data_IF_341943624315
#
_entry.id   IF_341943624315
#
_cell.length_a   1.000
_cell.length_b   1.000
_cell.length_c   1.000
_cell.angle_alpha   90.00
_cell.angle_beta   90.00
_cell.angle_gamma   90.00
#
_symmetry.space_group_name_H-M   'P 1'
#
loop_
_entity.id
_entity.type
_entity.pdbx_description
1 polymer ?
#
# COMPACT_ATOMS: atom_id res chain seq x y z
N UNK A 1 -3.10 44.53 -0.69
CA UNK A 1 -3.33 42.95 -0.83
C UNK A 1 -4.85 43.31 0.39
N UNK A 2 -5.70 43.21 -0.26
CA UNK A 2 -6.73 43.21 0.79
C UNK A 2 -6.70 42.16 1.79
N UNK A 3 -7.21 42.31 2.99
CA UNK A 3 -6.94 41.25 4.35
C UNK A 3 -8.10 40.51 3.93
N UNK A 4 -9.30 40.45 3.11
CA UNK A 4 -10.11 39.24 2.67
C UNK A 4 -9.33 38.59 1.67
N UNK A 5 -8.18 38.98 0.41
CA UNK A 5 -7.48 38.27 -0.20
C UNK A 5 -6.67 37.05 0.72
N UNK A 6 -5.89 37.58 2.24
CA UNK A 6 -4.86 36.77 2.59
C UNK A 6 -6.05 36.02 3.18
N UNK A 7 -6.83 36.04 3.75
CA UNK A 7 -7.77 35.42 4.49
C UNK A 7 -8.14 34.31 3.65
N UNK A 8 -9.00 34.68 2.78
CA UNK A 8 -9.25 33.89 1.71
C UNK A 8 -8.17 32.62 1.09
N UNK A 9 -6.75 33.31 1.04
CA UNK A 9 -5.86 32.02 0.60
C UNK A 9 -5.79 31.27 1.45
N UNK A 10 -5.33 31.25 2.89
CA UNK A 10 -5.13 30.68 3.98
C UNK A 10 -6.12 29.69 4.42
N UNK A 11 -7.71 29.59 4.21
CA UNK A 11 -8.74 28.54 4.36
C UNK A 11 -8.62 28.45 3.33
N UNK A 12 -8.25 28.33 1.97
CA UNK A 12 -8.23 27.65 0.29
C UNK A 12 -7.19 26.88 0.93
N UNK A 13 -6.11 26.96 1.38
CA UNK A 13 -4.23 26.46 1.45
C UNK A 13 -5.34 25.33 2.48
N UNK A 14 -5.82 26.00 3.57
CA UNK A 14 -6.40 24.32 4.68
C UNK A 14 -7.35 23.67 3.94
N UNK A 15 -8.14 24.34 3.61
CA UNK A 15 -9.21 22.97 3.15
C UNK A 15 -8.60 22.14 2.03
N UNK A 16 -7.43 22.72 1.14
CA UNK A 16 -6.65 21.86 -0.18
C UNK A 16 -5.42 20.55 0.97
N UNK A 17 -4.96 21.45 1.90
CA UNK A 17 -4.48 20.53 2.86
C UNK A 17 -5.19 19.00 3.48
N UNK A 18 -6.48 19.73 3.87
CA UNK A 18 -7.67 18.72 4.43
C UNK A 18 -7.97 17.66 2.85
N UNK A 19 -7.95 18.45 2.32
CA UNK A 19 -8.44 17.69 0.78
C UNK A 19 -7.39 16.37 0.85
N UNK A 20 -5.85 16.78 0.37
CA UNK A 20 -4.59 15.69 0.78
C UNK A 20 -4.48 14.84 1.68
N UNK A 21 -4.68 15.32 2.54
CA UNK A 21 -4.92 13.85 3.58
C UNK A 21 -6.63 13.03 3.58
N UNK A 22 -7.61 13.72 2.23
CA UNK A 22 -8.59 12.96 2.75
C UNK A 22 -9.34 12.69 3.83
N UNK A 23 -9.33 13.85 4.69
CA UNK A 23 -9.83 13.96 5.60
C UNK A 23 -11.37 14.66 5.94
N UNK A 24 -12.67 13.94 6.86
CA UNK A 24 -13.49 14.75 6.69
C UNK A 24 -13.74 15.93 7.07
N UNK A 25 -13.07 16.55 7.86
CA UNK A 25 -12.96 17.94 8.50
C UNK A 25 -12.87 18.92 7.07
N UNK A 26 -12.57 18.36 5.64
CA UNK A 26 -12.94 19.30 4.56
C UNK A 26 -14.14 19.81 4.42
N UNK A 27 -15.08 18.98 4.52
CA UNK A 27 -16.52 19.20 4.36
C UNK A 27 -16.74 20.16 5.30
N UNK A 28 -16.52 20.45 6.70
CA UNK A 28 -16.84 21.14 7.44
C UNK A 28 -16.49 22.35 6.69
N UNK A 29 -15.08 22.78 6.56
CA UNK A 29 -14.37 23.98 5.62
C UNK A 29 -15.52 24.38 4.45
N UNK A 30 -15.67 22.98 3.84
CA UNK A 30 -16.37 23.75 2.46
C UNK A 30 -17.52 23.98 2.83
N UNK A 31 -18.35 23.62 4.04
CA UNK A 31 -19.72 24.38 4.70
C UNK A 31 -19.80 25.80 5.07
N UNK A 32 -18.73 25.76 5.76
CA UNK A 32 -18.38 27.37 6.11
C UNK A 32 -18.50 28.20 5.41
N UNK A 33 -17.60 28.10 4.93
CA UNK A 33 -16.92 29.07 3.63
C UNK A 33 -18.00 29.63 3.02
N UNK A 34 -18.60 29.02 1.98
CA UNK A 34 -19.83 29.13 1.24
C UNK A 34 -21.15 29.68 1.70
N UNK A 35 -21.38 29.08 2.93
CA UNK A 35 -22.29 29.58 3.55
C UNK A 35 -22.25 30.68 4.33
N UNK A 36 -20.52 31.73 4.23
CA UNK A 36 -20.38 33.14 4.70
C UNK A 36 -20.46 33.48 3.22
N UNK A 37 -19.97 33.08 2.02
CA UNK A 37 -20.34 33.71 0.84
C UNK A 37 -21.39 34.01 0.62
N UNK A 38 -22.15 33.32 0.64
CA UNK A 38 -23.73 33.13 -0.05
C UNK A 38 -24.40 34.85 0.49
N UNK A 39 -24.20 35.08 1.79
CA UNK A 39 -24.91 36.40 2.73
C UNK A 39 -24.05 37.70 1.84
N UNK A 40 -22.52 37.40 1.83
CA UNK A 40 -21.92 38.31 1.01
C UNK A 40 -22.08 38.76 -0.34
N UNK A 41 -22.14 38.12 -0.87
CA UNK A 41 -22.83 37.99 -2.51
C UNK A 41 -24.06 38.62 -2.75
N UNK A 42 -24.83 37.76 -1.60
CA UNK A 42 -26.60 38.06 -2.00
C UNK A 42 -26.88 39.71 -1.43
N UNK A 43 -26.01 39.91 -0.56
CA UNK A 43 -26.01 41.44 -0.07
C UNK A 43 -25.06 42.47 -0.70
N UNK A 44 -24.11 42.15 -2.23
CA UNK A 44 -23.65 42.96 -3.16
C UNK A 44 -24.52 42.72 -4.39
N UNK A 45 -25.89 42.05 -4.54
CA UNK A 45 -26.27 41.82 -5.49
C UNK A 45 -25.95 40.85 -6.75
N UNK A 46 -24.59 39.96 -6.21
CA UNK A 46 -24.26 39.46 -6.69
C UNK A 46 -24.46 37.62 -7.14
N UNK A 47 -26.06 37.45 -7.75
CA UNK A 47 -26.77 36.50 -6.94
C UNK A 47 -25.85 35.10 -8.18
N UNK A 48 -25.37 35.46 -9.08
CA UNK A 48 -24.61 34.49 -10.24
C UNK A 48 -23.79 34.00 -8.94
N UNK A 49 -22.51 34.54 -8.42
CA UNK A 49 -21.57 34.04 -7.21
C UNK A 49 -22.68 33.58 -6.02
N UNK A 50 -23.80 34.22 -5.90
CA UNK A 50 -24.71 33.65 -4.81
C UNK A 50 -25.09 32.13 -5.13
N UNK A 51 -25.55 32.23 -6.47
CA UNK A 51 -25.88 30.90 -6.75
C UNK A 51 -24.90 29.67 -7.16
N UNK A 52 -23.72 29.66 -7.18
CA UNK A 52 -22.63 28.67 -7.20
C UNK A 52 -21.90 28.32 -6.07
N UNK A 53 -22.17 29.41 -5.28
CA UNK A 53 -21.70 29.03 -3.58
C UNK A 53 -22.99 28.39 -2.87
N UNK A 54 -24.08 28.37 -3.48
CA UNK A 54 -24.99 27.18 -2.95
C UNK A 54 -25.06 26.27 -3.37
N UNK A 55 -24.56 26.19 -4.88
CA UNK A 55 -24.09 24.60 -5.68
C UNK A 55 -23.16 23.97 -4.16
N UNK A 56 -22.14 24.89 -4.11
CA UNK A 56 -20.77 24.14 -3.56
C UNK A 56 -21.34 23.70 -1.74
N UNK A 57 -21.97 24.76 -0.86
CA UNK A 57 -22.71 24.13 0.17
C UNK A 57 -23.62 23.06 0.36
N UNK A 58 -24.65 22.72 -1.03
CA UNK A 58 -24.92 21.47 -1.22
C UNK A 58 -24.16 20.46 -1.32
N UNK A 59 -23.10 20.79 -2.52
CA UNK A 59 -22.39 19.24 -2.91
C UNK A 59 -21.48 19.19 -1.44
N UNK A 60 -20.95 19.93 -0.59
CA UNK A 60 -20.40 19.69 0.53
C UNK A 60 -21.36 18.87 1.72
N UNK A 61 -22.43 19.36 1.85
CA UNK A 61 -23.08 18.25 2.66
C UNK A 61 -23.53 17.52 2.02
N UNK A 62 -23.71 16.93 0.99
CA UNK A 62 -23.86 15.75 0.23
C UNK A 62 -22.46 14.96 0.32
N UNK A 63 -21.40 15.27 0.34
CA UNK A 63 -19.86 15.12 0.50
C UNK A 63 -19.88 14.49 2.16
N UNK A 64 -20.26 15.27 3.19
CA UNK A 64 -19.97 14.82 4.29
C UNK A 64 -21.33 13.97 4.90
N UNK A 65 -22.46 13.51 4.25
CA UNK A 65 -23.15 12.83 4.55
C UNK A 65 -22.65 11.22 3.77
N UNK A 66 -22.26 11.90 3.14
CA UNK A 66 -21.57 10.09 2.11
C UNK A 66 -20.67 9.50 2.64
N UNK A 67 -19.47 10.53 3.21
CA UNK A 67 -18.50 10.09 3.89
C UNK A 67 -18.76 9.83 5.50
N UNK A 68 -19.71 10.31 6.49
CA UNK A 68 -20.26 10.04 7.31
C UNK A 68 -20.80 8.82 7.80
N UNK A 69 -21.91 8.55 6.72
CA UNK A 69 -22.24 7.28 6.28
C UNK A 69 -21.61 6.04 6.32
N UNK A 70 -20.32 6.25 5.45
CA UNK A 70 -19.18 5.65 5.39
C UNK A 70 -18.51 5.23 6.74
N UNK A 71 -18.70 6.18 8.06
CA UNK A 71 -17.71 5.81 8.77
C UNK A 71 -18.79 5.55 10.32
N UNK A 72 -19.93 4.48 9.93
CA UNK A 72 -20.54 4.13 10.82
C UNK A 72 -20.29 2.09 10.58
N UNK A 73 -19.33 1.86 11.82
CA UNK A 73 -19.86 0.43 11.92
C UNK A 73 -18.95 -0.62 11.22
N UNK A 74 -18.61 -0.62 10.43
CA UNK A 74 -17.41 -0.95 9.21
C UNK A 74 -17.81 -0.47 7.94
N UNK A 75 -16.42 -0.18 7.17
CA UNK A 75 -15.56 -0.04 6.12
C UNK A 75 -16.12 1.70 5.57
N UNK A 76 -14.84 2.93 6.34
CA UNK A 76 -14.89 3.81 5.73
C UNK A 76 -14.56 4.00 3.91
N UNK A 77 -15.71 4.80 3.36
CA UNK A 77 -15.61 4.92 2.13
C UNK A 77 -13.90 4.65 1.40
N UNK A 78 -13.93 3.51 0.15
CA UNK A 78 -12.66 3.79 -0.16
C UNK A 78 -12.80 4.85 -1.30
N UNK A 79 -11.08 5.07 -1.77
CA UNK A 79 -10.62 5.74 -2.58
C UNK A 79 -10.49 4.41 -3.84
N UNK A 80 -11.08 5.30 -5.13
CA UNK A 80 -11.46 4.14 -6.23
C UNK A 80 -11.56 5.08 -7.29
N UNK A 81 -10.78 4.16 -8.24
CA UNK A 81 -11.30 4.36 -9.62
C UNK A 81 -12.76 4.89 -10.13
N UNK A 82 -12.36 6.21 -10.80
CA UNK A 82 -13.98 6.52 -11.51
C UNK A 82 -14.43 4.92 -12.67
N UNK A 83 -15.28 4.74 -11.95
CA UNK A 83 -16.00 3.25 -12.93
C UNK A 83 -16.22 3.64 -14.57
N UNK A 84 -15.75 2.62 -15.33
CA UNK A 84 -15.48 3.00 -16.64
C UNK A 84 -16.92 3.54 -17.30
N UNK A 85 -17.90 2.57 -16.80
CA UNK A 85 -19.37 2.81 -16.94
C UNK A 85 -19.80 4.18 -16.82
N UNK A 86 -18.92 4.73 -15.97
CA UNK A 86 -20.14 6.19 -15.57
C UNK A 86 -19.41 7.43 -16.53
N UNK A 87 -18.64 6.69 -17.48
CA UNK A 87 -17.90 7.97 -18.15
C UNK A 87 -18.67 8.29 -19.16
N UNK A 88 -19.23 8.05 -19.71
CA UNK A 88 -20.27 8.37 -20.63
C UNK A 88 -21.38 9.02 -20.27
N UNK A 89 -21.65 8.92 -19.26
CA UNK A 89 -22.83 9.33 -18.71
C UNK A 89 -22.27 11.07 -17.84
N UNK A 90 -21.39 11.13 -17.33
CA UNK A 90 -20.91 12.03 -16.77
C UNK A 90 -20.35 12.71 -17.69
N UNK A 91 -19.62 12.73 -18.70
CA UNK A 91 -19.39 13.15 -20.42
C UNK A 91 -21.13 13.54 -20.13
N UNK A 92 -21.86 13.32 -20.75
CA UNK A 92 -23.39 14.01 -21.13
C UNK A 92 -23.72 14.58 -20.09
N UNK A 93 -23.31 14.70 -18.64
CA UNK A 93 -23.63 15.65 -17.95
C UNK A 93 -23.01 16.97 -17.88
N UNK A 94 -21.77 16.95 -17.97
CA UNK A 94 -20.88 18.09 -18.61
C UNK A 94 -20.39 18.77 -19.22
N UNK A 95 -21.29 18.09 -20.65
CA UNK A 95 -21.34 18.88 -21.84
C UNK A 95 -22.44 19.47 -21.64
N UNK A 96 -24.08 19.00 -20.96
CA UNK A 96 -25.20 19.53 -20.94
C UNK A 96 -24.98 20.96 -19.65
N UNK A 97 -24.53 20.60 -18.77
CA UNK A 97 -23.81 21.81 -17.95
C UNK A 97 -22.90 22.67 -18.59
N UNK A 98 -22.07 22.48 -19.36
CA UNK A 98 -21.27 23.55 -19.88
C UNK A 98 -22.20 24.30 -21.08
N UNK A 99 -22.86 23.83 -21.85
CA UNK A 99 -23.93 24.46 -22.66
C UNK A 99 -24.96 25.30 -21.83
N UNK A 100 -25.29 24.59 -20.69
CA UNK A 100 -26.61 25.46 -20.16
C UNK A 100 -25.70 27.14 -19.13
N UNK A 101 -24.93 26.70 -18.94
CA UNK A 101 -23.62 27.65 -18.42
C UNK A 101 -22.99 28.40 -19.03
N UNK A 102 -22.89 28.19 -20.41
CA UNK A 102 -22.25 29.14 -21.37
C UNK A 102 -23.77 30.10 -21.85
N UNK A 103 -25.09 29.15 -21.95
CA UNK A 103 -26.10 30.17 -22.71
C UNK A 103 -26.62 31.24 -21.92
N UNK A 104 -26.77 30.64 -20.05
CA UNK A 104 -26.88 31.77 -19.36
C UNK A 104 -25.54 32.77 -19.33
N UNK A 105 -24.44 32.26 -19.28
CA UNK A 105 -23.60 33.71 -19.14
C UNK A 105 -23.67 34.42 -20.76
N UNK A 106 -23.66 33.68 -21.59
CA UNK A 106 -23.99 34.81 -22.98
C UNK A 106 -25.55 35.46 -22.99
N UNK A 107 -26.69 34.98 -22.43
CA UNK A 107 -27.77 35.93 -22.85
C UNK A 107 -28.28 36.54 -21.41
N UNK A 108 -27.58 36.38 -20.45
CA UNK A 108 -27.82 36.65 -19.03
C UNK A 108 -27.08 37.99 -18.51
N UNK A 109 -25.59 37.84 -18.51
CA UNK A 109 -23.97 38.00 -18.01
C UNK A 109 -23.80 38.97 -18.74
N UNK A 110 -22.62 40.04 -18.19
CA UNK A 110 -21.73 40.77 -18.70
C UNK A 110 -20.37 39.87 -18.79
N UNK A 111 -19.85 38.43 -19.26
CA UNK A 111 -18.77 38.03 -19.28
C UNK A 111 -18.19 37.83 -20.21
N UNK A 112 -16.74 38.43 -20.22
CA UNK A 112 -15.49 38.38 -21.53
C UNK A 112 -15.35 36.87 -21.66
N UNK A 113 -15.55 36.05 -21.05
CA UNK A 113 -14.90 34.63 -21.11
C UNK A 113 -15.98 33.85 -21.23
N UNK A 114 -17.59 33.62 -21.28
CA UNK A 114 -18.40 32.96 -20.91
C UNK A 114 -18.17 31.49 -21.24
N UNK A 115 -17.00 31.08 -22.21
CA UNK A 115 -16.64 29.59 -22.63
C UNK A 115 -15.89 29.01 -21.57
N UNK A 116 -14.54 29.76 -21.30
CA UNK A 116 -13.88 29.65 -20.42
C UNK A 116 -14.71 29.33 -18.95
N UNK A 117 -15.40 30.54 -18.88
CA UNK A 117 -15.94 30.25 -17.50
C UNK A 117 -16.86 29.03 -17.42
N UNK A 118 -17.49 28.43 -18.64
CA UNK A 118 -18.57 27.56 -18.37
C UNK A 118 -18.07 26.42 -18.44
N UNK A 119 -16.63 26.20 -19.18
CA UNK A 119 -15.91 25.00 -18.97
C UNK A 119 -15.42 25.13 -17.69
N UNK A 120 -14.53 25.85 -16.99
CA UNK A 120 -14.06 25.50 -15.93
C UNK A 120 -15.38 25.53 -14.43
N UNK A 121 -16.54 26.29 -14.88
CA UNK A 121 -18.08 25.79 -13.51
C UNK A 121 -18.25 24.45 -13.85
N UNK A 122 -18.62 23.74 -14.91
CA UNK A 122 -18.84 22.30 -15.74
C UNK A 122 -18.22 21.53 -15.05
N UNK A 123 -16.57 21.64 -15.30
CA UNK A 123 -15.49 20.57 -14.79
C UNK A 123 -15.81 20.47 -13.27
N UNK A 124 -15.58 21.81 -12.54
CA UNK A 124 -15.65 22.06 -11.17
C UNK A 124 -17.12 21.57 -10.50
N UNK A 125 -18.11 21.09 -11.20
CA UNK A 125 -19.04 20.46 -10.77
C UNK A 125 -19.20 19.23 -10.78
N UNK A 126 -18.22 18.58 -11.84
CA UNK A 126 -18.12 16.81 -11.80
C UNK A 126 -17.24 16.81 -11.05
N UNK A 127 -15.90 17.55 -10.85
CA UNK A 127 -14.91 17.37 -9.92
C UNK A 127 -15.44 17.24 -8.36
N UNK A 128 -16.20 18.26 -7.98
CA UNK A 128 -17.21 18.34 -6.47
C UNK A 128 -17.28 17.02 -5.82
N UNK A 129 -18.06 16.57 -7.26
CA UNK A 129 -19.13 15.55 -7.13
C UNK A 129 -18.51 13.97 -7.02
N UNK A 130 -17.29 14.28 -8.21
CA UNK A 130 -16.22 12.84 -8.23
C UNK A 130 -15.63 12.88 -6.49
N UNK A 131 -15.36 14.12 -6.06
CA UNK A 131 -14.47 14.44 -4.50
C UNK A 131 -15.56 13.53 -3.85
N UNK A 132 -16.45 13.82 -3.78
CA UNK A 132 -17.42 13.24 -2.79
C UNK A 132 -17.91 11.78 -2.63
N UNK A 133 -17.41 11.21 -3.74
CA UNK A 133 -17.65 9.59 -4.62
C UNK A 133 -16.49 9.41 -4.22
N UNK A 134 -15.05 10.26 -3.73
CA UNK A 134 -13.51 9.49 -3.44
C UNK A 134 -13.34 9.03 -4.49
N UNK A 135 -13.35 9.46 -5.65
CA UNK A 135 -12.75 8.94 -7.09
C UNK A 135 -11.16 9.83 -7.29
N UNK A 136 -10.40 9.28 -7.57
CA UNK A 136 -9.27 9.64 -7.87
C UNK A 136 -8.36 10.93 -9.21
N UNK A 137 -9.57 10.36 -9.94
CA UNK A 137 -9.43 11.41 -11.14
C UNK A 137 -10.43 12.57 -10.92
N UNK A 138 -10.66 13.28 -9.90
CA UNK A 138 -10.94 14.61 -9.37
C UNK A 138 -10.05 15.44 -9.32
N UNK A 139 -8.63 14.63 -9.01
CA UNK A 139 -7.39 15.46 -8.70
C UNK A 139 -7.14 15.87 -10.37
N UNK A 140 -7.27 15.17 -11.77
CA UNK A 140 -7.40 15.37 -12.25
C UNK A 140 -8.18 16.93 -13.36
N UNK A 141 -8.98 16.58 -12.80
CA UNK A 141 -9.91 17.69 -12.95
C UNK A 141 -9.71 19.05 -12.74
N UNK A 142 -9.53 18.99 -11.00
CA UNK A 142 -9.41 20.23 -10.88
C UNK A 142 -7.31 20.25 -11.17
N UNK A 143 -6.57 19.50 -11.29
CA UNK A 143 -5.29 20.21 -12.05
C UNK A 143 -5.81 21.08 -13.71
N UNK A 144 -6.76 20.51 -14.64
CA UNK A 144 -7.29 21.07 -15.24
C UNK A 144 -7.59 22.25 -15.48
N UNK A 145 -8.76 22.49 -14.23
CA UNK A 145 -9.06 24.00 -13.90
C UNK A 145 -8.05 24.91 -13.15
N UNK A 146 -7.33 24.33 -12.90
CA UNK A 146 -6.40 25.15 -11.98
C UNK A 146 -5.23 25.76 -13.30
N UNK A 147 -5.16 25.11 -13.99
CA UNK A 147 -4.33 25.04 -15.45
C UNK A 147 -5.33 26.80 -16.43
N UNK A 148 -6.35 26.20 -16.68
CA UNK A 148 -6.97 27.50 -17.30
C UNK A 148 -7.18 28.05 -16.52
N UNK A 149 -7.67 28.68 -15.32
CA UNK A 149 -7.73 29.29 -13.78
C UNK A 149 -6.40 30.34 -13.93
N UNK A 150 -5.18 29.96 -14.23
CA UNK A 150 -4.09 30.22 -14.09
C UNK A 150 -3.71 30.77 -15.28
N UNK A 151 -4.09 30.47 -16.46
CA UNK A 151 -3.91 31.51 -17.81
C UNK A 151 -5.29 32.47 -17.79
N UNK A 152 -6.76 32.56 -17.16
CA UNK A 152 -7.20 33.26 -17.19
C UNK A 152 -7.29 34.49 -16.64
N UNK A 153 -6.28 34.30 -15.61
CA UNK A 153 -6.04 35.40 -14.46
C UNK A 153 -4.62 35.95 -15.01
N UNK A 154 -3.72 35.45 -15.69
CA UNK A 154 -2.82 36.00 -16.52
C UNK A 154 -3.34 36.66 -17.49
N UNK A 155 -4.66 36.75 -18.27
CA UNK A 155 -5.28 37.43 -19.32
C UNK A 155 -6.31 38.48 -18.87
N UNK A 156 -6.71 38.47 -17.31
CA UNK A 156 -7.02 39.25 -16.40
C UNK A 156 -6.05 40.28 -16.15
N UNK A 157 -4.76 40.18 -15.77
CA UNK A 157 -3.26 40.57 -15.44
C UNK A 157 -3.96 40.74 -13.63
N UNK A 158 -4.30 39.81 -13.05
CA UNK A 158 -4.52 39.14 -11.72
C UNK A 158 -2.98 38.16 -11.78
N UNK A 159 -1.97 38.69 -11.76
CA UNK A 159 -0.60 37.86 -11.56
C UNK A 159 -0.54 36.90 -10.00
N UNK A 160 -1.00 37.18 -9.16
CA UNK A 160 -0.87 36.88 -7.60
C UNK A 160 -2.16 35.86 -7.34
N UNK A 161 -2.91 36.05 -7.94
CA UNK A 161 -4.14 35.08 -7.87
C UNK A 161 -3.68 33.70 -9.17
N UNK A 162 -3.27 34.33 -10.24
CA UNK A 162 -2.79 33.11 -11.36
C UNK A 162 -1.68 32.03 -10.78
N UNK A 163 -0.37 32.89 -10.08
CA UNK A 163 0.67 32.40 -9.07
C UNK A 163 0.08 30.99 -8.10
N UNK A 164 -0.75 31.78 -7.78
CA UNK A 164 -1.34 30.92 -7.07
C UNK A 164 -2.13 29.77 -7.50
N UNK A 165 -3.50 29.83 -8.34
CA UNK A 165 -3.02 28.66 -9.41
C UNK A 165 -2.40 27.55 -9.43
N UNK A 166 -1.53 28.24 -10.56
CA UNK A 166 -0.15 27.62 -10.97
C UNK A 166 -0.16 26.46 -9.92
N UNK A 167 0.35 26.91 -8.34
CA UNK A 167 0.91 26.25 -7.05
C UNK A 167 -0.23 25.31 -6.80
N UNK A 168 -1.45 25.63 -7.03
CA UNK A 168 -2.44 24.33 -6.46
C UNK A 168 -2.62 23.17 -7.68
N UNK A 169 -2.08 23.51 -8.82
CA UNK A 169 -1.97 22.77 -10.13
C UNK A 169 -0.96 21.60 -9.78
N UNK A 170 0.38 22.15 -8.91
CA UNK A 170 1.56 20.97 -8.44
C UNK A 170 0.68 20.55 -7.38
N UNK A 171 0.38 21.33 -6.68
CA UNK A 171 -0.46 20.22 -5.28
C UNK A 171 -1.47 19.20 -6.14
N UNK A 172 -2.09 19.67 -7.32
CA UNK A 172 -3.33 18.33 -7.65
C UNK A 172 -2.45 17.15 -8.45
N UNK A 173 -1.50 17.51 -8.85
CA UNK A 173 -0.60 16.27 -9.05
C UNK A 173 -0.06 15.24 -7.91
N UNK A 174 0.64 16.11 -6.89
CA UNK A 174 1.24 15.32 -5.50
C UNK A 174 -0.25 14.60 -4.41
N UNK A 175 -1.65 15.43 -5.14
CA UNK A 175 -2.57 15.09 -4.54
C UNK A 175 -3.11 13.44 -5.10
N UNK A 176 -3.08 13.64 -6.25
CA UNK A 176 -3.31 12.37 -7.19
C UNK A 176 -2.53 11.39 -6.98
N UNK A 177 -1.42 11.61 -7.17
CA UNK A 177 0.08 10.62 -7.00
C UNK A 177 -0.18 9.48 -5.68
N UNK A 178 -0.39 10.67 -4.24
CA UNK A 178 -0.98 10.23 -2.99
C UNK A 178 -2.15 9.34 -3.14
N UNK A 179 -3.31 10.02 -3.43
CA UNK A 179 -4.58 9.43 -3.31
C UNK A 179 -3.70 7.87 -4.18
N UNK A 180 -3.99 7.83 -5.38
CA UNK A 180 -3.31 6.82 -6.23
C UNK A 180 -2.99 5.49 -5.29
N UNK A 181 -1.59 6.39 -4.58
CA UNK A 181 -0.97 5.20 -3.60
C UNK A 181 -2.15 4.93 -2.11
N UNK A 182 -2.51 5.60 -2.51
CA UNK A 182 -4.26 5.56 -0.88
C UNK A 182 -5.12 4.50 -1.55
N UNK A 183 -5.04 3.72 -2.93
CA UNK A 183 -5.89 3.19 -3.51
C UNK A 183 -6.28 2.08 -2.82
N UNK A 184 -6.55 0.93 -2.33
CA UNK A 184 -6.56 -0.44 -1.97
C UNK A 184 -5.96 -0.64 -3.71
N UNK A 185 -5.32 -1.57 -4.07
CA UNK A 185 -4.96 -2.37 -5.10
C UNK A 185 -6.38 -2.85 -5.72
N UNK A 186 -6.61 -2.60 -6.92
CA UNK A 186 -8.04 -3.25 -7.30
C UNK A 186 -7.79 -4.79 -7.44
N UNK A 187 -8.64 -5.80 -6.39
CA UNK A 187 -8.79 -7.26 -7.04
C UNK A 187 -9.86 -6.65 -8.04
N UNK A 188 -9.26 -8.12 -8.86
CA UNK A 188 -10.09 -8.35 -10.05
C UNK A 188 -11.41 -8.94 -9.25
N UNK A 189 -12.48 -8.58 -10.09
CA UNK A 189 -13.92 -9.04 -9.28
C UNK A 189 -13.81 -10.49 -9.24
N UNK A 190 -13.99 -10.65 -7.89
CA UNK A 190 -14.55 -12.16 -7.04
C UNK A 190 -15.31 -12.70 -8.30
N UNK A 191 -14.50 -14.11 -8.89
CA UNK A 191 -15.85 -15.07 -9.50
C UNK A 191 -17.11 -15.25 -8.09
N UNK A 192 -18.23 -14.79 -8.88
CA UNK A 192 -19.37 -15.47 -8.24
C UNK A 192 -19.28 -16.85 -8.36
N UNK A 193 -20.04 -17.41 -7.30
CA UNK A 193 -19.86 -18.75 -6.90
C UNK A 193 -20.25 -19.75 -8.67
N UNK A 194 -19.10 -20.25 -8.88
CA UNK A 194 -19.15 -22.11 -9.70
C UNK A 194 -17.82 -22.75 -9.26
N UNK A 195 -17.87 -23.93 -8.45
CA UNK A 195 -16.81 -24.81 -8.48
C UNK A 195 -16.12 -25.33 -9.33
N UNK A 196 -14.76 -25.19 -9.66
CA UNK A 196 -14.00 -26.23 -10.57
C UNK A 196 -13.58 -25.66 -11.71
N UNK A 197 -12.65 -24.68 -11.30
CA UNK A 197 -11.63 -24.70 -12.52
C UNK A 197 -10.64 -24.00 -12.28
N UNK A 198 -9.81 -24.32 -11.77
CA UNK A 198 -8.00 -23.25 -11.75
C UNK A 198 -7.91 -22.17 -11.55
N UNK A 199 -8.06 -21.68 -10.37
CA UNK A 199 -7.15 -20.48 -9.72
C UNK A 199 -5.48 -21.56 -9.56
N UNK A 200 -5.06 -21.71 -10.33
CA UNK A 200 -3.37 -21.76 -10.11
C UNK A 200 -3.06 -21.04 -8.84
N UNK A 201 -3.30 -21.32 -7.87
CA UNK A 201 -2.77 -20.31 -6.79
C UNK A 201 -1.00 -21.27 -6.48
N UNK A 202 0.17 -20.39 -5.47
CA UNK A 202 1.23 -21.20 -5.30
C UNK A 202 0.92 -21.98 -4.07
N UNK A 203 0.89 -23.03 -4.47
CA UNK A 203 0.93 -23.96 -3.37
C UNK A 203 2.47 -24.14 -2.39
N UNK A 204 2.62 -24.10 -0.99
CA UNK A 204 3.37 -24.21 -0.07
C UNK A 204 3.56 -25.74 0.46
N UNK A 205 3.95 -26.25 -0.18
CA UNK A 205 3.97 -27.91 1.14
C UNK A 205 4.21 -27.68 2.55
N UNK A 206 4.24 -29.00 3.19
CA UNK A 206 4.82 -28.85 4.32
C UNK A 206 6.32 -29.04 4.27
N UNK A 207 7.57 -28.68 4.79
CA UNK A 207 8.94 -29.08 4.70
C UNK A 207 8.99 -30.41 5.07
N UNK A 208 9.32 -31.61 4.70
CA UNK A 208 10.00 -32.68 5.07
C UNK A 208 11.43 -32.81 5.70
N UNK A 209 11.51 -33.85 6.55
CA UNK A 209 12.84 -33.95 7.07
C UNK A 209 14.03 -34.46 5.92
N UNK A 210 13.36 -35.23 4.95
CA UNK A 210 14.46 -35.05 3.51
C UNK A 210 14.11 -34.31 2.94
N UNK A 211 13.24 -33.28 2.58
CA UNK A 211 13.27 -31.82 1.97
C UNK A 211 14.74 -31.67 1.67
N UNK A 212 14.95 -31.43 0.29
CA UNK A 212 16.68 -30.96 -0.12
C UNK A 212 16.67 -29.43 -0.48
N UNK A 213 17.03 -28.63 -0.03
CA UNK A 213 16.86 -27.46 -0.38
C UNK A 213 18.07 -27.15 -1.17
N UNK A 214 17.64 -26.19 -2.28
CA UNK A 214 18.64 -25.56 -3.00
C UNK A 214 20.01 -24.86 -2.21
N UNK A 215 19.59 -24.00 -1.97
CA UNK A 215 20.85 -22.90 -1.32
C UNK A 215 19.67 -23.35 0.78
N UNK A 216 20.73 -23.17 1.44
CA UNK A 216 20.55 -22.68 2.70
C UNK A 216 20.95 -21.30 3.17
N UNK A 217 20.82 -20.32 3.65
CA UNK A 217 21.12 -19.51 4.52
C UNK A 217 20.90 -19.67 5.99
N UNK A 218 22.38 -19.97 6.93
CA UNK A 218 22.46 -20.23 8.30
C UNK A 218 22.70 -18.45 8.85
N UNK A 219 21.79 -17.53 8.98
CA UNK A 219 22.16 -16.30 9.65
C UNK A 219 22.66 -16.68 10.70
N UNK A 220 22.80 -15.10 11.73
CA UNK A 220 23.54 -14.84 12.84
C UNK A 220 22.69 -14.65 13.96
N UNK A 221 21.36 -15.17 14.05
CA UNK A 221 20.87 -15.47 15.44
C UNK A 221 21.37 -16.90 16.09
N UNK A 222 19.93 -17.40 16.57
CA UNK A 222 20.54 -18.58 17.82
C UNK A 222 20.83 -19.91 16.62
N UNK A 223 21.63 -20.40 16.80
CA UNK A 223 22.17 -21.77 16.28
C UNK A 223 20.73 -22.55 16.07
N UNK A 224 20.30 -23.43 14.83
CA UNK A 224 19.22 -24.03 15.11
C UNK A 224 19.44 -25.58 16.22
N UNK A 225 18.06 -25.66 16.75
CA UNK A 225 18.02 -26.77 17.66
C UNK A 225 17.28 -27.44 17.50
N UNK A 226 15.89 -27.35 17.02
CA UNK A 226 15.29 -28.13 16.57
C UNK A 226 15.48 -29.02 15.13
N UNK A 227 15.03 -30.38 14.86
CA UNK A 227 15.78 -31.26 14.08
C UNK A 227 15.33 -31.05 12.35
N UNK A 228 14.44 -30.16 12.26
CA UNK A 228 13.69 -29.57 11.01
C UNK A 228 15.12 -28.94 10.39
N UNK A 229 15.19 -27.86 10.69
CA UNK A 229 16.40 -26.36 10.07
C UNK A 229 17.43 -27.13 10.21
N UNK A 230 17.78 -28.20 11.42
CA UNK A 230 19.06 -28.88 11.54
C UNK A 230 19.21 -29.92 10.26
N UNK A 231 18.25 -30.94 9.77
CA UNK A 231 17.88 -31.56 8.59
C UNK A 231 18.21 -30.93 7.24
N UNK A 232 17.68 -29.08 7.07
CA UNK A 232 17.74 -28.49 5.74
C UNK A 232 19.00 -27.89 5.56
N UNK A 233 20.01 -27.50 7.00
CA UNK A 233 21.09 -27.43 6.77
C UNK A 233 22.11 -28.77 6.70
N UNK A 234 22.24 -30.37 6.94
CA UNK A 234 23.07 -30.88 6.49
C UNK A 234 22.42 -31.64 4.93
N UNK A 235 21.14 -31.46 4.14
CA UNK A 235 21.14 -32.10 3.25
C UNK A 235 20.86 -31.35 2.21
N UNK A 236 21.22 -29.73 2.54
CA UNK A 236 21.10 -28.38 1.57
C UNK A 236 22.46 -28.53 0.63
N UNK A 237 22.18 -28.45 -0.90
CA UNK A 237 23.08 -28.79 -1.56
C UNK A 237 24.20 -27.36 -2.01
N UNK A 238 23.78 -25.93 -1.23
CA UNK A 238 24.73 -25.22 -0.84
C UNK A 238 24.40 -24.21 0.30
N UNK A 239 25.33 -23.89 1.14
CA UNK A 239 25.21 -23.66 2.43
C UNK A 239 26.09 -22.27 2.68
N UNK A 240 25.53 -20.94 3.08
CA UNK A 240 25.61 -19.76 2.83
C UNK A 240 25.81 -19.55 4.38
N UNK A 241 26.64 -18.86 5.08
CA UNK A 241 26.71 -18.66 6.58
C UNK A 241 26.81 -17.10 6.45
N UNK A 242 26.06 -16.57 7.24
CA UNK A 242 26.15 -14.93 7.36
C UNK A 242 27.24 -14.53 8.26
N UNK A 243 28.57 -13.89 8.51
CA UNK A 243 29.59 -13.77 9.31
C UNK A 243 29.72 -14.30 10.38
N UNK A 244 29.57 -13.95 11.47
CA UNK A 244 29.45 -14.84 12.85
C UNK A 244 28.80 -15.92 13.23
N UNK A 245 27.68 -16.35 12.03
CA UNK A 245 27.30 -17.64 12.23
C UNK A 245 28.21 -18.94 11.49
N UNK A 246 28.60 -18.89 10.95
CA UNK A 246 30.28 -19.21 10.06
C UNK A 246 31.03 -19.67 11.05
N UNK A 247 31.07 -19.35 12.34
CA UNK A 247 32.54 -19.88 13.26
C UNK A 247 31.53 -21.19 14.20
N UNK A 248 30.26 -21.17 14.46
CA UNK A 248 29.24 -21.96 15.18
C UNK A 248 29.13 -23.29 13.93
N UNK A 249 29.30 -22.61 12.86
CA UNK A 249 28.72 -24.09 11.55
C UNK A 249 30.50 -24.61 11.72
N UNK A 250 31.57 -23.94 11.64
CA UNK A 250 32.58 -24.50 11.28
C UNK A 250 33.25 -25.49 12.64
N UNK A 251 32.80 -25.19 13.56
CA UNK A 251 33.35 -25.72 15.04
C UNK A 251 32.34 -26.62 15.50
N UNK A 252 30.90 -27.39 14.68
CA UNK A 252 30.31 -28.47 14.42
C UNK A 252 31.23 -29.30 13.65
N UNK A 253 32.34 -28.93 13.00
CA UNK A 253 32.90 -29.72 12.14
C UNK A 253 32.20 -29.89 10.63
N UNK A 254 31.23 -28.81 9.80
CA UNK A 254 30.52 -29.01 9.17
C UNK A 254 31.73 -27.68 7.79
N UNK A 255 31.47 -27.97 6.80
CA UNK A 255 32.23 -26.76 6.17
C UNK A 255 31.05 -25.58 5.10
N UNK A 256 31.30 -24.59 5.22
CA UNK A 256 30.46 -23.85 4.34
C UNK A 256 30.80 -23.22 2.97
N UNK A 257 29.57 -23.55 2.08
CA UNK A 257 29.96 -22.73 0.66
C UNK A 257 30.32 -21.83 0.28
N UNK A 258 29.89 -20.75 1.10
CA UNK A 258 30.14 -19.79 1.17
C UNK A 258 29.89 -18.53 2.17
N UNK A 259 31.14 -17.63 2.83
CA UNK A 259 30.23 -16.97 4.20
C UNK A 259 30.00 -15.83 3.24
N UNK A 260 29.25 -15.06 3.86
CA UNK A 260 28.79 -13.07 3.47
C UNK A 260 28.86 -12.24 4.48
N UNK A 261 29.47 -11.49 4.44
CA UNK A 261 29.39 -10.15 5.45
C UNK A 261 30.61 -9.46 5.75
N UNK A 262 30.60 -8.53 6.41
CA UNK A 262 31.59 -7.60 6.59
C UNK A 262 32.69 -8.47 7.15
N UNK A 263 32.71 -9.46 7.22
CA UNK A 263 33.88 -10.26 8.03
C UNK A 263 34.12 -9.94 9.46
N UNK A 264 33.14 -8.71 10.57
CA UNK A 264 34.13 -8.51 11.72
C UNK A 264 33.70 -9.29 12.63
N UNK A 265 32.87 -10.40 12.22
CA UNK A 265 32.33 -11.30 13.93
C UNK A 265 33.10 -13.05 13.61
N UNK A 266 33.91 -12.94 12.30
CA UNK A 266 34.31 -14.36 11.98
C UNK A 266 35.37 -14.36 12.57
N UNK A 267 35.90 -15.25 13.62
CA UNK A 267 36.90 -15.72 14.33
C UNK A 267 38.40 -15.90 13.48
N UNK A 268 39.25 -15.59 13.62
CA UNK A 268 40.87 -15.72 12.90
C UNK A 268 41.25 -16.45 12.38
N UNK A 269 40.86 -17.70 13.30
CA UNK A 269 40.63 -19.39 12.54
C UNK A 269 39.86 -19.42 11.16
N UNK A 270 38.99 -19.11 11.31
CA UNK A 270 37.43 -19.08 10.38
C UNK A 270 38.03 -18.40 9.34
N UNK A 271 38.31 -17.27 9.22
CA UNK A 271 38.95 -16.17 8.65
C UNK A 271 40.34 -16.87 7.49
N UNK A 272 40.97 -17.34 8.28
CA UNK A 272 42.50 -18.13 7.41
C UNK A 272 42.02 -19.06 6.89
N UNK A 273 41.38 -20.54 7.53
CA UNK A 273 40.93 -21.41 6.58
C UNK A 273 39.88 -21.24 5.57
N UNK A 274 39.16 -20.30 5.61
CA UNK A 274 38.08 -20.06 4.54
C UNK A 274 38.25 -18.91 3.24
N UNK A 275 39.12 -17.97 3.74
CA UNK A 275 39.48 -17.03 3.03
C UNK A 275 38.79 -17.16 1.70
N UNK A 276 39.19 -18.12 0.53
CA UNK A 276 39.10 -18.25 -0.26
C UNK A 276 37.22 -18.35 -0.69
N UNK A 277 36.30 -18.29 0.08
CA UNK A 277 34.60 -18.37 -0.21
C UNK A 277 34.23 -17.22 1.05
N UNK A 278 34.86 -15.97 2.00
CA UNK A 278 34.80 -15.41 2.27
C UNK A 278 34.09 -14.38 1.12
N UNK A 279 33.02 -13.84 1.40
CA UNK A 279 32.45 -12.23 0.18
C UNK A 279 32.19 -11.29 1.30
N UNK A 280 33.16 -10.73 0.84
CA UNK A 280 33.18 -9.46 1.90
C UNK A 280 32.27 -8.12 1.19
N UNK A 281 31.48 -8.32 1.79
CA UNK A 281 30.52 -6.51 1.36
C UNK A 281 30.49 -5.38 2.10
N UNK A 282 30.77 -4.78 1.88
CA UNK A 282 31.67 -3.23 2.31
C UNK A 282 30.07 -2.24 2.66
N UNK A 283 29.16 -3.02 2.36
CA UNK A 283 27.94 -1.83 2.33
C UNK A 283 27.10 -1.99 3.68
N UNK A 284 27.33 -0.79 4.41
CA UNK A 284 27.20 -0.71 5.80
C UNK A 284 25.45 -0.55 5.66
N UNK A 285 24.75 0.15 4.69
CA UNK A 285 23.42 0.03 4.77
C UNK A 285 22.30 -1.13 4.72
N UNK A 286 23.02 -1.95 4.13
CA UNK A 286 21.99 -3.85 4.23
C UNK A 286 22.92 -4.49 5.29
N UNK A 287 21.70 -5.21 5.76
CA UNK A 287 22.22 -6.59 6.57
C UNK A 287 22.84 -7.65 6.52
N UNK A 288 23.83 -8.48 6.84
CA UNK A 288 24.12 -9.88 6.32
C UNK A 288 23.08 -10.72 5.56
N UNK A 289 21.71 -10.90 6.14
CA UNK A 289 21.12 -12.01 5.93
C UNK A 289 20.48 -11.34 4.64
N UNK A 290 20.76 -10.22 3.77
CA UNK A 290 20.20 -9.05 2.98
C UNK A 290 21.30 -9.75 1.98
N UNK A 291 23.02 -9.14 2.26
CA UNK A 291 23.28 -9.31 1.40
C UNK A 291 24.00 -11.30 1.14
N UNK A 292 23.28 -12.68 2.07
CA UNK A 292 23.65 -13.63 1.87
C UNK A 292 22.06 -13.95 0.55
N UNK A 293 21.18 -13.58 0.99
CA UNK A 293 20.12 -13.59 -0.07
C UNK A 293 20.57 -13.46 -1.72
N UNK A 294 21.16 -12.47 -1.68
CA UNK A 294 21.44 -11.28 -2.60
C UNK A 294 22.76 -12.07 -3.55
N UNK A 295 23.33 -12.26 -2.94
CA UNK A 295 24.20 -13.34 -3.40
C UNK A 295 24.08 -14.88 -3.95
N UNK A 296 23.12 -15.43 -2.90
CA UNK A 296 22.23 -16.80 -3.26
C UNK A 296 21.23 -16.28 -4.80
N UNK A 297 21.14 -15.32 -5.12
CA UNK A 297 20.29 -14.60 -6.29
C UNK A 297 20.96 -14.66 -7.68
N UNK A 298 22.89 -13.79 -7.09
CA UNK A 298 23.74 -13.92 -7.87
C UNK A 298 23.92 -15.40 -8.07
N UNK A 299 24.21 -16.13 -7.44
CA UNK A 299 24.24 -17.35 -7.96
C UNK A 299 23.57 -18.33 -8.62
N UNK A 300 22.61 -17.63 -8.94
CA UNK A 300 20.79 -18.53 -10.23
C UNK A 300 20.06 -18.96 -9.36
N UNK A 301 20.27 -19.34 -7.77
CA UNK A 301 19.61 -20.31 -6.76
C UNK A 301 17.86 -19.49 -6.87
N UNK A 302 17.35 -20.18 -7.34
CA UNK A 302 15.83 -19.87 -6.73
C UNK A 302 14.93 -20.07 -5.89
N UNK A 303 15.23 -20.86 -5.50
CA UNK A 303 14.89 -21.32 -3.43
C UNK A 303 15.84 -21.51 -2.58
N UNK A 304 15.51 -20.16 -1.87
CA UNK A 304 16.50 -20.15 -0.33
C UNK A 304 15.55 -20.85 0.51
N UNK A 305 16.32 -20.78 1.78
CA UNK A 305 15.58 -21.27 3.07
C UNK A 305 17.06 -20.95 3.72
N UNK A 306 16.22 -19.86 5.11
CA UNK A 306 16.86 -19.14 5.97
C UNK A 306 16.51 -20.25 7.21
N UNK A 307 17.69 -20.50 7.72
CA UNK A 307 17.16 -20.54 9.08
C UNK A 307 18.35 -19.56 10.21
N UNK A 308 18.10 -19.68 11.12
CA UNK A 308 18.90 -19.40 12.38
C UNK A 308 18.73 -17.95 12.76
N UNK A 309 17.48 -17.66 12.20
CA UNK A 309 17.52 -15.79 11.93
C UNK A 309 16.72 -15.51 13.45
N UNK A 310 16.84 -16.04 13.98
CA UNK A 310 15.79 -15.86 15.35
C UNK A 310 16.40 -15.89 16.78
N UNK A 311 16.28 -15.10 17.72
CA UNK A 311 16.41 -15.99 19.12
C UNK A 311 17.87 -15.03 19.91
N UNK A 312 18.31 -13.86 19.14
CA UNK A 312 19.07 -13.19 19.50
C UNK A 312 18.57 -12.02 19.92
N UNK A 313 19.03 -10.83 19.74
CA UNK A 313 18.06 -9.58 19.46
C UNK A 313 16.72 -9.35 19.08
N UNK A 314 15.68 -8.88 19.65
CA UNK A 314 14.47 -9.00 19.00
C UNK A 314 14.44 -7.92 17.41
N UNK A 315 15.11 -6.96 17.80
CA UNK A 315 15.12 -6.03 16.22
C UNK A 315 15.87 -6.78 15.27
N UNK A 316 16.64 -7.13 15.14
CA UNK A 316 17.22 -8.36 14.17
C UNK A 316 16.38 -9.19 13.90
N UNK A 317 15.84 -10.11 14.86
CA UNK A 317 14.74 -11.00 14.55
C UNK A 317 13.15 -10.32 13.56
N UNK A 318 13.20 -9.24 14.13
CA UNK A 318 11.74 -8.45 13.51
C UNK A 318 12.64 -8.14 12.54
N UNK A 319 13.33 -7.37 11.98
CA UNK A 319 13.67 -7.03 10.85
C UNK A 319 13.72 -8.41 9.48
N UNK A 320 14.42 -9.33 10.25
CA UNK A 320 14.90 -10.67 9.34
C UNK A 320 13.39 -11.44 9.08
N UNK A 321 12.93 -11.20 9.85
CA UNK A 321 11.21 -11.36 9.65
C UNK A 321 10.28 -10.83 8.63
N UNK A 322 10.51 -9.47 8.63
CA UNK A 322 9.95 -8.07 8.03
C UNK A 322 10.64 -8.59 6.14
N UNK A 323 11.78 -8.50 6.14
CA UNK A 323 12.66 -8.58 4.81
C UNK A 323 12.34 -9.91 4.11
N UNK A 324 11.76 -11.15 5.04
CA UNK A 324 11.04 -12.00 3.79
C UNK A 324 9.99 -11.40 2.72
N UNK A 325 9.50 -10.08 2.91
CA UNK A 325 8.45 -9.93 2.07
C UNK A 325 8.97 -9.62 1.13
N UNK A 326 10.43 -8.44 0.69
CA UNK A 326 10.80 -8.16 0.22
C UNK A 326 11.58 -9.39 -0.61
N UNK A 327 12.44 -9.68 -0.09
CA UNK A 327 12.91 -11.38 -0.96
C UNK A 327 12.20 -11.99 -1.86
N UNK A 328 10.47 -12.16 -1.18
CA UNK A 328 9.28 -13.22 -1.58
C UNK A 328 9.08 -12.63 -3.43
N UNK A 329 9.52 -11.21 -3.67
CA UNK A 329 9.55 -10.44 -4.90
C UNK A 329 10.53 -10.89 -6.09
N UNK A 330 11.47 -11.62 -5.60
CA UNK A 330 12.79 -11.46 -6.27
C UNK A 330 13.28 -13.37 -6.12
N UNK A 331 12.98 -13.67 -4.96
CA UNK A 331 13.22 -15.49 -4.76
C UNK A 331 12.06 -16.38 -4.22
N UNK A 332 12.00 -17.68 -4.33
CA UNK A 332 11.45 -17.86 -3.68
C UNK A 332 11.84 -18.43 -2.06
N UNK A 333 11.79 -17.11 -1.11
CA UNK A 333 12.30 -17.39 0.41
C UNK A 333 11.55 -18.52 1.27
N UNK A 334 11.71 -19.07 2.00
CA UNK A 334 11.02 -19.06 3.46
C UNK A 334 12.28 -19.28 4.47
N UNK A 335 11.50 -18.93 5.94
CA UNK A 335 12.47 -18.59 7.05
C UNK A 335 11.93 -20.20 7.53
N UNK A 336 12.76 -20.60 8.45
CA UNK A 336 12.56 -22.03 9.08
C UNK A 336 13.28 -21.69 10.77
N UNK A 337 12.20 -21.68 12.17
CA UNK A 337 12.68 -21.51 13.32
C UNK A 337 12.66 -22.88 13.95
N UNK A 338 12.98 -22.65 15.32
CA UNK A 338 12.68 -24.14 15.87
C UNK A 338 11.19 -24.26 16.21
N UNK A 339 10.56 -23.09 15.85
CA UNK A 339 9.09 -23.42 16.44
C UNK A 339 8.33 -23.68 15.38
N UNK A 340 8.23 -23.07 13.57
CA UNK A 340 7.65 -23.12 12.93
C UNK A 340 8.18 -22.80 11.78
N UNK A 341 7.44 -22.40 10.30
CA UNK A 341 7.96 -21.55 9.31
C UNK A 341 7.48 -20.51 8.79
N UNK A 342 8.08 -19.52 8.54
CA UNK A 342 7.52 -18.58 8.22
C UNK A 342 7.44 -18.52 6.73
N UNK A 343 6.46 -18.18 6.14
CA UNK A 343 6.37 -18.10 4.44
C UNK A 343 5.61 -16.91 3.59
N UNK A 344 6.29 -16.36 3.15
CA UNK A 344 5.95 -15.36 2.65
C UNK A 344 4.92 -15.41 1.27
N UNK A 345 3.61 -14.70 1.24
CA UNK A 345 2.75 -15.01 0.57
C UNK A 345 1.95 -13.77 -0.53
N UNK A 346 1.64 -13.92 -1.83
CA UNK A 346 0.86 -12.92 -2.13
C UNK A 346 -0.20 -13.47 -2.66
N UNK A 347 -1.67 -12.40 -2.95
CA UNK A 347 -2.91 -12.95 -3.52
C UNK A 347 -3.52 -14.51 -3.19
N UNK A 348 -3.91 -15.46 -3.70
CA UNK A 348 -4.19 -16.88 -3.69
C UNK A 348 -3.09 -17.61 -3.35
N UNK A 349 -2.96 -18.45 -2.03
CA UNK A 349 -2.20 -19.25 -2.08
C UNK A 349 -2.50 -20.20 -1.50
N UNK A 350 -2.32 -21.68 -1.19
CA UNK A 350 -2.64 -22.48 -0.07
C UNK A 350 -1.57 -23.44 0.66
N UNK A 351 -1.65 -24.10 1.42
CA UNK A 351 -0.67 -24.40 2.28
C UNK A 351 -0.78 -25.85 3.16
N UNK A 352 0.09 -26.37 2.69
CA UNK A 352 -0.52 -27.92 3.47
C UNK A 352 0.06 -27.58 5.21
N UNK A 353 -0.88 -28.12 5.43
CA UNK A 353 -0.25 -28.24 7.25
C UNK A 353 -0.76 -29.43 7.85
N UNK A 354 -0.26 -29.58 9.10
CA UNK A 354 -0.91 -30.74 10.14
C UNK A 354 -2.07 -30.18 10.34
N UNK A 355 -3.31 -31.12 10.28
CA UNK A 355 -4.34 -31.04 10.96
C UNK A 355 -4.40 -30.95 12.75
N UNK A 356 -5.36 -29.42 13.29
CA UNK A 356 -5.36 -28.81 14.44
C UNK A 356 -4.03 -28.27 14.59
N UNK A 357 -2.51 -28.10 12.99
CA UNK A 357 -2.09 -26.95 13.82
C UNK A 357 -2.49 -25.60 13.63
N UNK A 358 -1.41 -25.50 14.33
CA UNK A 358 -1.50 -23.76 15.03
C UNK A 358 -0.85 -22.88 14.18
N UNK A 359 -1.57 -21.66 13.21
CA UNK A 359 -1.42 -20.91 12.49
C UNK A 359 -1.26 -19.55 12.26
N UNK A 360 -0.27 -18.93 11.78
CA UNK A 360 -0.82 -17.34 12.66
C UNK A 360 -0.57 -16.40 11.22
N UNK A 361 -0.88 -15.33 11.13
CA UNK A 361 -0.91 -14.69 10.09
C UNK A 361 -1.34 -12.98 10.10
N UNK A 362 0.32 -12.66 9.55
CA UNK A 362 0.57 -10.87 9.58
C UNK A 362 0.30 -10.27 8.32
N UNK A 363 -0.41 -9.48 8.15
CA UNK A 363 -1.44 -8.47 7.52
C UNK A 363 0.70 -7.55 7.16
N UNK A 364 0.07 -7.31 6.01
CA UNK A 364 1.40 -6.84 5.12
C UNK A 364 1.25 -6.07 3.70
N UNK A 365 -0.11 -5.27 4.09
CA UNK A 365 -1.23 -4.71 3.21
C UNK A 365 -2.37 -5.23 2.34
N UNK A 366 -2.19 -5.86 3.06
CA UNK A 366 -3.86 -6.79 2.36
C UNK A 366 -5.14 -6.03 3.45
N UNK A 367 -6.35 -6.16 2.30
CA UNK A 367 -7.33 -5.05 2.88
C UNK A 367 -8.94 -6.17 2.85
N UNK A 368 -8.31 -6.94 2.12
CA UNK A 368 -9.42 -8.10 1.78
C UNK A 368 -8.96 -9.04 2.02
N UNK A 369 -9.18 -10.09 3.64
CA UNK A 369 -8.66 -11.51 3.74
C UNK A 369 -9.62 -12.45 3.87
N UNK A 370 -9.31 -13.60 3.23
CA UNK A 370 -10.27 -14.57 3.66
C UNK A 370 -9.68 -16.16 3.63
N UNK A 371 -9.94 -17.24 4.14
CA UNK A 371 -9.50 -18.66 4.67
C UNK A 371 -10.55 -19.19 4.19
N UNK A 372 -9.89 -20.18 3.60
CA UNK A 372 -10.92 -21.68 3.68
C UNK A 372 -9.79 -22.07 4.37
N UNK A 373 -10.76 -23.34 5.43
CA UNK A 373 -9.93 -24.88 6.23
C UNK A 373 -9.25 -24.67 7.60
N UNK A 374 -9.49 -22.96 7.86
CA UNK A 374 -8.83 -22.25 9.38
C UNK A 374 -10.66 -22.14 9.97
N UNK A 375 -9.89 -22.41 11.31
CA UNK A 375 -11.10 -22.19 12.56
C UNK A 375 -11.70 -20.72 12.67
N UNK A 376 -10.54 -19.99 12.43
CA UNK A 376 -11.27 -18.36 12.65
C UNK A 376 -11.40 -17.70 11.40
N UNK A 377 -11.93 -16.97 10.81
CA UNK A 377 -12.04 -16.41 9.64
C UNK A 377 -11.37 -15.06 9.60
N UNK A 378 -10.50 -14.97 8.31
CA UNK A 378 -9.86 -13.69 8.30
C UNK A 378 -10.81 -12.62 7.87
N UNK A 379 -9.93 -11.10 8.38
CA UNK A 379 -10.45 -10.02 7.92
C UNK A 379 -9.02 -9.31 7.62
N UNK A 380 -9.38 -8.04 6.91
CA UNK A 380 -7.95 -7.30 6.80
C UNK A 380 -7.32 -6.46 8.38
N UNK A 381 -6.12 -7.26 8.76
CA UNK A 381 -6.14 -7.24 10.48
C UNK A 381 -5.19 -5.40 10.49
N UNK A 382 -5.00 -4.88 11.01
CA UNK A 382 -4.75 -3.92 11.41
C UNK A 382 -3.54 -3.82 12.34
N UNK A 383 -3.78 -4.87 12.87
CA UNK A 383 -1.96 -5.16 13.83
C UNK A 383 -1.71 -6.59 14.09
N UNK A 384 -0.76 -7.42 13.98
CA UNK A 384 -0.49 -8.45 14.11
C UNK A 384 -0.93 -8.87 14.91
N UNK A 385 -1.06 -8.88 16.11
CA UNK A 385 -1.72 -10.10 17.28
C UNK A 385 -3.11 -10.54 16.68
N UNK A 386 -3.84 -9.83 15.99
CA UNK A 386 -5.16 -10.09 15.44
C UNK A 386 -5.35 -11.48 14.45
N UNK A 387 -4.00 -11.58 13.64
CA UNK A 387 -4.35 -12.92 12.87
C UNK A 387 -3.68 -13.99 13.38
N UNK A 388 -3.08 -13.76 14.93
CA UNK A 388 -2.13 -14.79 15.61
C UNK A 388 -2.84 -15.99 15.96
N UNK A 389 -2.56 -17.22 16.08
CA UNK A 389 -3.36 -18.48 16.76
C UNK A 389 -4.21 -18.88 16.22
N UNK A 390 -4.35 -18.55 15.13
CA UNK A 390 -5.51 -19.40 14.22
C UNK A 390 -5.51 -21.25 14.29
N UNK A 391 -6.15 -21.61 13.66
CA UNK A 391 -5.69 -23.12 13.74
C UNK A 391 -6.76 -24.17 12.25
N UNK A 392 -5.58 -24.82 11.71
CA UNK A 392 -6.03 -25.54 10.43
C UNK A 392 -6.77 -26.55 11.12
N UNK A 393 -8.42 -26.84 9.96
CA UNK A 393 -9.12 -27.68 10.22
C UNK A 393 -9.31 -29.08 9.28
N UNK A 394 -8.02 -29.11 8.51
CA UNK A 394 -7.40 -29.78 8.45
C UNK A 394 -6.22 -30.05 7.72
N UNK A 395 -5.68 -31.08 6.42
CA UNK A 395 -4.56 -30.97 6.25
C UNK A 395 -4.01 -29.77 5.13
N UNK A 396 -5.02 -28.91 5.20
CA UNK A 396 -4.75 -28.19 3.92
C UNK A 396 -5.48 -26.84 4.02
N UNK A 397 -4.95 -25.58 4.10
CA UNK A 397 -5.88 -24.27 4.19
C UNK A 397 -5.45 -23.44 3.06
N UNK A 398 -6.57 -22.69 2.50
CA UNK A 398 -6.64 -21.25 1.40
C UNK A 398 -6.80 -20.19 2.15
N UNK A 399 -5.65 -18.87 1.98
CA UNK A 399 -5.95 -17.71 1.69
C UNK A 399 -5.85 -16.75 0.24
N UNK A 400 -7.56 -16.10 0.46
CA UNK A 400 -7.65 -15.27 -0.45
C UNK A 400 -6.94 -13.84 0.14
N UNK A 401 -6.10 -13.26 0.03
CA UNK A 401 -5.98 -11.90 -0.15
C UNK A 401 -5.90 -10.86 -1.19
N UNK A 402 -6.21 -9.64 -1.05
CA UNK A 402 -5.58 -9.26 -1.96
C UNK A 402 -4.64 -8.20 -2.20
N UNK A 403 -3.52 -8.87 -1.01
CA UNK A 403 -2.08 -8.05 -1.15
C UNK A 403 -1.35 -9.21 -0.60
N UNK A 404 -0.13 -8.51 0.22
CA UNK A 404 0.91 -9.36 0.68
C UNK A 404 0.60 -10.39 1.89
N UNK A 405 1.22 -11.14 2.53
CA UNK A 405 0.47 -11.42 3.96
C UNK A 405 2.02 -12.36 4.35
N UNK A 406 2.19 -12.61 5.76
CA UNK A 406 3.08 -13.19 5.95
C UNK A 406 2.48 -14.25 6.36
N UNK A 407 2.54 -16.06 6.28
CA UNK A 407 2.45 -17.06 7.16
C UNK A 407 3.12 -17.52 8.10
N UNK A 408 2.95 -17.59 9.38
CA UNK A 408 3.85 -18.78 10.56
C UNK A 408 2.74 -19.72 10.86
N UNK A 409 3.18 -21.18 10.14
CA UNK A 409 3.02 -22.56 10.32
C UNK A 409 3.24 -22.94 11.79
N UNK A 410 3.20 -22.81 12.54
CA UNK A 410 3.68 -23.73 14.23
C UNK A 410 3.93 -25.20 13.82
N UNK A 411 4.74 -25.82 14.34
CA UNK A 411 4.75 -27.17 14.46
C UNK A 411 4.69 -27.33 15.35
N UNK A 412 3.63 -27.88 16.36
CA UNK A 412 2.96 -28.46 17.51
C UNK A 412 3.99 -30.12 16.91
N UNK A 413 4.59 -30.30 17.47
CA UNK A 413 5.55 -31.53 17.82
C UNK A 413 3.94 -32.33 18.56
N UNK A 414 3.62 -33.78 17.90
CA UNK A 414 2.82 -34.55 19.23
C UNK A 414 3.52 -34.68 19.62
#
# INVERSE_FOLDING_TARGET
MNYLEITGTLIGLLYLWLEYKASIYLWAAGIIMPAIYIFVYYEAGLYADTGINIYYLLAALYGWALWKRGSGKTKELPITHTPTRLLLPVSLVLIAAFSFIAWLLINYTDSNVPWADSFITALSIAGMWMLAKKYVEQWLVWMVVDVVCCGLYVYKDLYFTSGLYGFYAVIAVFGYLKWKRMMPHTADPSPSGKEGAGVVGINYPLLSLDYRPEAVILANGEYPAHELPLSLLRQAGYVVCCDGAANEYVRRGFIPDAIVGDGDSISEETNIRFAGIIHKDADQETNDQTKAVEFCIAQGKKSIIIVGATGKREDHTLGNISLLMEYAQKVRVQLVTNYGVFTPACGYATFDCLPGGQVSIFNFGSTHMRADGLAYPLRGFTNWWQGTLNRSLGDRFAIYANGEYLVFRARVTP
#
